data_IF_580993034177
#
_entry.id   IF_580993034177
#
_cell.length_a   1.000
_cell.length_b   1.000
_cell.length_c   1.000
_cell.angle_alpha   90.00
_cell.angle_beta   90.00
_cell.angle_gamma   90.00
#
_symmetry.space_group_name_H-M   'P 1'
#
loop_
_entity.id
_entity.type
_entity.pdbx_description
1 polymer ?
#
# COMPACT_ATOMS: atom_id res chain seq x y z
N UNK A 1 1.80 9.74 18.91
CA UNK A 1 2.01 11.48 18.36
C UNK A 1 2.98 11.51 19.97
N UNK A 2 3.87 12.22 19.80
CA UNK A 2 5.21 12.48 20.80
C UNK A 2 5.19 13.83 20.33
N UNK A 3 4.66 14.72 21.88
CA UNK A 3 4.41 16.47 21.09
C UNK A 3 5.26 17.41 21.38
N UNK A 4 6.53 16.66 22.49
CA UNK A 4 7.80 17.32 23.19
C UNK A 4 8.36 16.72 23.99
N UNK A 5 10.01 17.07 24.20
CA UNK A 5 11.05 15.76 24.65
C UNK A 5 10.29 15.21 26.15
N UNK A 6 9.96 15.84 26.60
CA UNK A 6 9.70 15.11 28.20
C UNK A 6 8.37 13.90 27.56
N UNK A 7 7.75 14.13 26.64
CA UNK A 7 7.01 13.12 26.53
C UNK A 7 7.54 11.91 26.06
N UNK A 8 8.66 12.28 25.36
CA UNK A 8 9.83 11.33 24.50
C UNK A 8 10.45 10.47 25.32
N UNK A 9 11.23 11.39 26.53
CA UNK A 9 12.12 10.59 27.65
C UNK A 9 10.88 9.92 28.30
N UNK A 10 10.05 10.19 28.85
CA UNK A 10 8.71 9.32 29.57
C UNK A 10 8.24 8.13 28.74
N UNK A 11 8.50 7.72 27.54
CA UNK A 11 7.64 7.00 26.28
C UNK A 11 9.26 5.85 26.57
N UNK A 12 10.31 6.77 25.89
CA UNK A 12 11.24 5.89 26.02
C UNK A 12 12.06 4.97 27.23
N UNK A 13 11.63 5.71 28.47
CA UNK A 13 12.11 5.32 29.49
C UNK A 13 11.47 3.80 29.86
N UNK A 14 9.95 3.64 29.22
CA UNK A 14 9.45 2.28 29.56
C UNK A 14 9.30 1.31 28.91
N UNK A 15 10.13 1.03 27.72
CA UNK A 15 10.75 0.83 26.53
C UNK A 15 11.75 0.27 26.63
N UNK A 16 13.06 1.45 27.03
CA UNK A 16 14.39 0.47 27.25
C UNK A 16 14.56 -0.48 27.90
N UNK A 17 13.63 -1.23 28.63
CA UNK A 17 14.18 -2.32 29.05
C UNK A 17 13.73 -3.58 28.11
N UNK A 18 13.18 -3.49 26.89
CA UNK A 18 13.13 -4.09 25.77
C UNK A 18 13.94 -3.97 24.50
N UNK A 19 15.30 -2.99 24.93
CA UNK A 19 16.68 -2.90 23.83
C UNK A 19 15.66 -2.24 22.53
N UNK A 20 14.72 -1.43 22.35
CA UNK A 20 14.32 -1.10 21.68
C UNK A 20 14.79 -1.12 20.36
N UNK A 21 15.08 -1.21 18.81
CA UNK A 21 15.75 -0.13 17.81
C UNK A 21 14.43 0.63 17.39
N UNK A 22 14.68 1.80 17.47
CA UNK A 22 13.58 2.96 17.02
C UNK A 22 13.72 4.22 15.78
N UNK A 23 12.68 4.35 15.44
CA UNK A 23 13.39 5.11 14.30
C UNK A 23 12.15 6.56 14.59
N UNK A 24 12.57 7.77 15.24
CA UNK A 24 12.16 8.98 15.38
C UNK A 24 11.65 9.71 14.29
N UNK A 25 10.62 10.39 13.76
CA UNK A 25 10.26 11.14 12.40
C UNK A 25 9.67 12.39 12.64
N UNK A 26 9.18 13.14 12.28
CA UNK A 26 8.56 13.86 12.10
C UNK A 26 6.91 13.43 11.29
N UNK A 27 5.71 14.11 12.27
CA UNK A 27 4.73 13.62 12.61
C UNK A 27 3.80 14.01 10.98
N UNK A 28 3.64 14.00 9.75
CA UNK A 28 2.88 14.69 8.90
C UNK A 28 1.26 14.40 9.07
N UNK A 29 0.74 15.44 9.59
CA UNK A 29 -1.01 15.16 9.93
C UNK A 29 -1.62 15.55 7.82
N UNK A 30 -2.77 15.23 8.48
CA UNK A 30 -3.80 14.30 7.39
C UNK A 30 -4.70 13.11 7.95
N UNK A 31 -5.59 12.90 6.97
CA UNK A 31 -6.24 11.40 6.97
C UNK A 31 -5.72 10.59 6.44
N UNK A 32 -6.25 9.36 6.82
CA UNK A 32 -5.27 8.50 6.02
C UNK A 32 -5.34 8.26 4.42
N UNK A 33 -6.24 9.20 3.66
CA UNK A 33 -6.17 9.16 2.37
C UNK A 33 -5.57 10.25 1.16
N UNK A 34 -4.98 10.64 2.88
CA UNK A 34 -3.46 11.60 2.45
C UNK A 34 -2.17 10.61 2.38
N UNK A 35 -2.24 9.35 2.84
CA UNK A 35 -0.97 7.83 2.66
C UNK A 35 -1.40 7.64 0.77
N UNK A 36 -0.61 7.68 0.32
CA UNK A 36 -0.51 7.45 -1.25
C UNK A 36 1.05 6.12 -0.94
N UNK A 37 0.89 5.81 -2.25
CA UNK A 37 1.80 4.57 -2.44
C UNK A 37 2.20 4.25 -3.93
N UNK A 38 3.34 4.26 -3.87
CA UNK A 38 4.17 4.03 -5.21
C UNK A 38 4.52 2.82 -5.60
N UNK A 39 4.09 1.76 -5.94
CA UNK A 39 4.25 0.76 -6.45
C UNK A 39 4.76 0.32 -7.40
N UNK A 40 6.44 -0.50 -7.75
CA UNK A 40 6.95 -0.31 -9.18
C UNK A 40 8.36 -2.12 -8.99
N UNK A 41 8.38 -1.97 -10.01
CA UNK A 41 9.09 -3.04 -10.59
C UNK A 41 10.34 -1.99 -11.37
N UNK A 42 11.55 -2.28 -10.81
CA UNK A 42 13.02 -2.10 -10.84
C UNK A 42 13.71 -2.20 -11.73
N UNK A 43 14.44 -2.73 -13.46
CA UNK A 43 15.57 -3.13 -13.65
C UNK A 43 16.99 -2.97 -12.86
N UNK A 44 17.80 -3.38 -13.03
CA UNK A 44 19.23 -3.54 -12.63
C UNK A 44 19.37 -1.90 -13.00
N UNK A 45 20.09 -1.45 -11.69
CA UNK A 45 20.81 0.13 -12.06
C UNK A 45 19.30 1.39 -11.84
N UNK A 46 18.40 1.03 -10.80
CA UNK A 46 17.43 1.56 -10.72
C UNK A 46 16.55 1.95 -11.88
N UNK A 47 16.85 1.20 -13.26
CA UNK A 47 15.79 1.82 -14.63
C UNK A 47 13.99 0.79 -13.76
N UNK A 48 13.63 2.37 -13.62
CA UNK A 48 11.66 1.97 -13.31
C UNK A 48 11.63 1.65 -14.61
N UNK A 49 11.03 0.24 -14.76
CA UNK A 49 10.34 -0.49 -15.84
C UNK A 49 8.60 -0.01 -15.66
N UNK A 50 8.06 -0.46 -14.72
CA UNK A 50 6.27 -0.46 -14.41
C UNK A 50 6.08 0.21 -13.09
N UNK A 51 5.03 0.57 -13.05
CA UNK A 51 4.42 1.05 -11.72
C UNK A 51 3.02 1.41 -11.66
N UNK A 52 2.54 1.40 -10.68
CA UNK A 52 0.93 1.90 -10.23
C UNK A 52 1.10 3.15 -9.33
N UNK A 53 0.22 3.64 -8.88
CA UNK A 53 -0.13 4.30 -7.85
C UNK A 53 -1.23 4.24 -7.13
N UNK A 54 -1.63 4.36 -6.02
CA UNK A 54 -2.78 4.37 -5.03
C UNK A 54 -2.80 5.14 -3.90
N UNK A 55 -3.72 5.09 -2.80
CA UNK A 55 -3.82 6.06 -1.95
C UNK A 55 -4.75 4.86 -0.98
N UNK A 56 -4.68 4.72 0.40
CA UNK A 56 -4.59 4.36 1.79
C UNK A 56 -6.65 4.78 1.84
N UNK A 57 -7.43 4.62 1.66
CA UNK A 57 -8.75 4.65 2.44
C UNK A 57 -8.71 4.62 3.62
N UNK A 58 -8.47 3.03 3.76
CA UNK A 58 -8.95 2.72 5.30
C UNK A 58 -7.90 1.98 5.89
N UNK A 59 -7.30 2.22 7.55
CA UNK A 59 -6.14 1.40 7.68
C UNK A 59 -6.92 0.74 9.08
N UNK A 60 -6.42 -0.29 9.58
CA UNK A 60 -6.72 -1.10 10.59
C UNK A 60 -5.52 -0.80 11.56
N UNK A 61 -5.00 -0.79 12.75
CA UNK A 61 -5.52 0.13 12.85
C UNK A 61 -5.82 1.32 12.67
N UNK A 62 -6.72 2.54 12.73
CA UNK A 62 -6.54 3.48 12.42
C UNK A 62 -5.65 4.78 12.04
N UNK A 63 -4.78 5.63 11.28
CA UNK A 63 -4.13 6.32 11.20
C UNK A 63 -2.78 5.46 11.15
N UNK A 64 -2.60 4.31 11.86
CA UNK A 64 -1.49 3.51 11.60
C UNK A 64 -1.27 1.99 11.44
N UNK A 65 -2.23 1.77 10.85
CA UNK A 65 -1.95 0.48 10.20
C UNK A 65 -1.93 -0.05 9.06
N UNK A 66 -2.00 -1.25 8.46
CA UNK A 66 -1.88 -1.75 7.11
C UNK A 66 -2.92 -1.25 6.51
N UNK A 67 -3.41 -0.30 4.96
CA UNK A 67 -4.04 -0.41 4.34
C UNK A 67 -5.32 -1.56 3.70
N UNK A 68 -6.58 -1.24 4.62
CA UNK A 68 -7.29 -2.36 4.22
C UNK A 68 -8.63 -1.87 3.17
N UNK A 69 -8.63 -0.70 2.81
CA UNK A 69 -9.09 -0.52 1.66
C UNK A 69 -8.26 0.55 1.00
N UNK A 70 -7.73 -0.08 -0.29
CA UNK A 70 -6.30 0.81 -0.60
C UNK A 70 -7.18 1.00 -2.03
N UNK A 71 -7.08 2.19 -3.11
CA UNK A 71 -7.24 2.77 -4.11
C UNK A 71 -6.61 3.30 -5.05
N UNK A 72 -6.39 2.33 -6.32
CA UNK A 72 -5.64 2.38 -7.16
C UNK A 72 -5.91 3.61 -8.43
N UNK A 73 -4.95 4.45 -7.93
CA UNK A 73 -5.45 6.15 -9.40
C UNK A 73 -4.21 6.71 -9.09
N UNK A 74 -4.23 7.30 -10.82
CA UNK A 74 -2.95 8.01 -10.99
C UNK A 74 -2.59 8.86 -10.34
N UNK A 75 -1.57 9.21 -9.36
CA UNK A 75 -1.05 10.37 -8.76
C UNK A 75 0.29 10.72 -8.89
N UNK A 76 -0.10 12.02 -9.97
CA UNK A 76 1.67 11.72 -10.51
C UNK A 76 2.57 12.89 -9.88
N UNK A 77 1.88 13.19 -8.86
CA UNK A 77 3.20 13.95 -7.91
C UNK A 77 3.88 13.44 -7.01
N UNK A 78 3.57 11.69 -7.29
CA UNK A 78 4.75 11.15 -6.33
C UNK A 78 5.55 10.47 -7.90
N UNK A 79 5.62 10.63 -8.89
CA UNK A 79 6.14 9.77 -10.00
C UNK A 79 7.58 9.78 -10.03
N UNK A 80 7.89 11.59 -10.44
CA UNK A 80 9.35 11.94 -10.39
C UNK A 80 9.69 11.90 -9.17
N UNK A 81 9.67 11.67 -8.01
CA UNK A 81 10.35 12.03 -6.58
C UNK A 81 10.99 10.36 -6.64
N UNK A 82 9.91 9.27 -6.67
CA UNK A 82 10.05 8.26 -6.73
C UNK A 82 10.64 7.39 -7.64
N UNK A 83 11.06 7.92 -9.19
CA UNK A 83 11.79 7.33 -10.04
C UNK A 83 12.95 7.75 -9.64
N UNK A 84 13.28 9.11 -8.95
CA UNK A 84 15.06 9.93 -8.88
C UNK A 84 15.25 8.88 -7.87
N UNK A 85 14.55 8.78 -6.38
CA UNK A 85 14.99 7.92 -5.68
C UNK A 85 15.53 6.27 -5.90
N UNK A 86 14.75 5.59 -6.63
CA UNK A 86 14.96 4.55 -7.31
C UNK A 86 16.27 4.49 -7.72
N UNK A 87 16.27 5.29 -8.77
CA UNK A 87 17.91 5.72 -9.72
C UNK A 87 18.79 6.21 -8.98
N UNK A 88 18.70 6.90 -7.70
CA UNK A 88 19.83 7.52 -7.33
C UNK A 88 20.53 6.11 -6.58
N UNK A 89 19.69 5.53 -5.68
CA UNK A 89 20.06 4.26 -4.76
C UNK A 89 20.40 3.23 -5.43
N UNK A 90 20.22 2.89 -7.13
CA UNK A 90 20.17 2.05 -7.66
C UNK A 90 19.41 0.39 -7.84
N UNK A 91 18.24 0.65 -7.25
CA UNK A 91 17.74 0.13 -6.53
C UNK A 91 16.98 -1.03 -8.03
N UNK A 92 17.06 -2.58 -7.68
CA UNK A 92 16.43 -3.64 -8.74
C UNK A 92 15.43 -4.56 -7.61
N UNK A 93 14.55 -4.73 -8.48
CA UNK A 93 13.51 -5.41 -7.59
C UNK A 93 12.06 -4.81 -7.60
N UNK A 94 10.94 -5.43 -6.63
CA UNK A 94 10.27 -4.55 -6.13
C UNK A 94 10.12 -4.20 -5.39
N UNK A 95 9.46 -2.69 -4.95
CA UNK A 95 9.21 -2.00 -4.02
C UNK A 95 7.98 -1.52 -4.17
N UNK A 96 7.55 -1.25 -2.49
CA UNK A 96 6.57 -0.26 -2.29
C UNK A 96 6.99 0.88 -1.75
N UNK A 97 6.58 1.92 -2.22
CA UNK A 97 7.25 3.62 -1.35
C UNK A 97 6.53 4.15 -0.95
N UNK A 98 6.20 3.98 0.53
CA UNK A 98 4.87 5.23 0.49
C UNK A 98 4.86 6.59 1.35
N UNK A 99 4.00 7.71 0.82
CA UNK A 99 4.49 8.66 1.15
C UNK A 99 3.36 9.23 1.48
N UNK A 100 3.19 10.17 2.95
CA UNK A 100 2.36 11.48 3.40
C UNK A 100 1.86 12.68 2.87
N UNK A 101 0.95 12.71 1.70
CA UNK A 101 0.99 14.23 0.87
C UNK A 101 0.42 15.33 2.15
N UNK A 102 1.09 16.24 1.90
CA UNK A 102 0.46 17.30 3.51
C UNK A 102 -0.91 17.86 2.55
N UNK A 103 -1.56 18.19 3.09
CA UNK A 103 -3.04 18.67 2.31
C UNK A 103 -2.82 19.82 2.12
N UNK A 104 -2.31 21.02 2.85
CA UNK A 104 -2.27 22.21 2.59
C UNK A 104 -1.29 22.55 1.12
N UNK A 105 -0.14 21.83 1.56
CA UNK A 105 1.12 22.21 0.67
C UNK A 105 1.40 21.76 -0.53
N UNK A 106 0.51 20.03 -0.84
CA UNK A 106 0.62 19.20 -1.57
C UNK A 106 2.22 18.20 -1.58
N UNK A 107 3.13 18.69 -0.68
CA UNK A 107 4.39 18.40 -0.27
C UNK A 107 4.02 17.13 -0.07
N UNK A 108 4.39 15.92 -0.75
CA UNK A 108 4.98 14.10 -0.62
C UNK A 108 6.16 14.20 0.33
N UNK A 109 5.95 13.89 2.16
CA UNK A 109 6.58 13.17 2.63
C UNK A 109 6.82 11.85 2.24
N UNK A 110 8.47 11.29 2.46
CA UNK A 110 8.80 9.84 2.75
C UNK A 110 8.72 9.03 3.81
N UNK A 111 7.54 8.17 3.58
CA UNK A 111 7.71 7.49 5.39
C UNK A 111 7.90 6.30 4.99
N UNK A 112 8.19 5.48 4.28
CA UNK A 112 8.91 4.57 3.79
C UNK A 112 9.07 3.81 2.87
N UNK A 113 10.22 2.38 2.39
CA UNK A 113 10.67 1.96 1.46
C UNK A 113 10.40 0.25 1.24
N UNK A 114 8.92 -0.33 0.88
CA UNK A 114 9.40 -1.87 1.13
C UNK A 114 9.96 -2.50 0.02
N UNK A 115 10.83 -3.04 0.13
CA UNK A 115 11.93 -3.72 -1.06
C UNK A 115 11.52 -5.49 -1.14
N UNK A 116 10.19 -5.28 -1.00
CA UNK A 116 9.36 -7.05 -1.20
C UNK A 116 7.91 -6.76 -1.24
N UNK A 117 7.62 -7.77 -1.71
CA UNK A 117 6.07 -8.25 -2.04
C UNK A 117 5.04 -7.12 -0.99
N UNK A 118 4.15 -6.80 -1.01
CA UNK A 118 3.45 -6.71 0.07
C UNK A 118 1.97 -6.81 -0.09
N UNK A 119 1.26 -6.53 1.00
CA UNK A 119 -0.17 -6.98 0.61
C UNK A 119 -0.83 -6.66 -0.38
N UNK A 120 -0.96 -5.74 -0.97
CA UNK A 120 -1.83 -4.63 -2.00
C UNK A 120 -1.25 -5.07 -3.29
N UNK A 121 -0.21 -5.72 -3.23
CA UNK A 121 0.90 -6.03 -4.70
C UNK A 121 -0.15 -5.86 -5.80
N UNK A 122 -0.94 -7.30 -5.42
CA UNK A 122 -2.28 -7.60 -6.81
C UNK A 122 -3.14 -6.11 -7.18
N UNK A 123 -3.24 -5.49 -6.65
CA UNK A 123 -3.90 -4.19 -6.97
C UNK A 123 -3.24 -3.12 -8.38
N UNK A 124 -1.85 -3.52 -8.37
CA UNK A 124 -1.14 -3.19 -9.73
C UNK A 124 -2.11 -3.87 -10.93
N UNK A 125 -2.43 -5.13 -10.66
CA UNK A 125 -2.66 -6.15 -11.52
C UNK A 125 -4.08 -5.65 -11.82
N UNK A 126 -4.75 -5.33 -10.79
CA UNK A 126 -6.57 -4.83 -11.09
C UNK A 126 -6.63 -3.52 -11.82
N UNK A 127 -5.22 -3.01 -11.24
CA UNK A 127 -5.15 -1.93 -12.36
C UNK A 127 -4.26 -1.55 -14.01
N UNK A 128 -3.83 -2.99 -14.46
CA UNK A 128 -3.61 -3.10 -15.24
C UNK A 128 -1.90 -3.10 -15.48
N UNK A 129 -1.13 -3.06 -14.20
CA UNK A 129 0.16 -3.69 -14.52
C UNK A 129 0.41 -4.32 -13.64
N UNK A 130 0.82 -5.33 -13.68
CA UNK A 130 1.29 -6.45 -13.46
C UNK A 130 2.96 -6.53 -13.01
N UNK A 131 3.29 -5.84 -11.88
CA UNK A 131 4.59 -6.25 -12.01
C UNK A 131 5.49 -7.72 -11.59
N UNK A 132 4.61 -8.47 -11.05
CA UNK A 132 5.23 -9.73 -10.94
C UNK A 132 5.50 -10.36 -11.89
N UNK A 133 4.72 -10.00 -13.03
CA UNK A 133 4.81 -10.31 -14.25
C UNK A 133 5.74 -9.81 -15.35
N UNK A 134 5.30 -8.97 -14.98
CA UNK A 134 6.69 -8.09 -15.63
C UNK A 134 8.18 -8.44 -15.03
N UNK A 135 8.29 -8.58 -13.80
CA UNK A 135 9.87 -9.12 -13.45
C UNK A 135 10.09 -10.23 -13.60
N UNK A 136 9.18 -11.40 -13.73
CA UNK A 136 9.13 -12.54 -13.99
C UNK A 136 9.54 -13.03 -16.07
N UNK A 137 9.08 -12.14 -16.81
CA UNK A 137 9.54 -12.08 -18.04
C UNK A 137 10.75 -11.72 -18.30
N UNK A 138 11.17 -10.45 -17.27
CA UNK A 138 12.30 -10.29 -17.45
C UNK A 138 13.67 -11.05 -17.12
N UNK A 139 13.42 -12.05 -15.77
CA UNK A 139 14.24 -13.35 -16.03
C UNK A 139 13.81 -14.17 -16.39
N UNK A 140 12.69 -14.10 -17.43
CA UNK A 140 12.88 -15.70 -18.41
C UNK A 140 13.18 -15.40 -19.80
N UNK A 141 13.03 -14.52 -19.84
CA UNK A 141 13.13 -13.56 -21.83
C UNK A 141 13.87 -12.62 -21.32
N UNK A 142 15.28 -13.17 -21.87
CA UNK A 142 16.66 -12.15 -21.86
C UNK A 142 16.44 -10.64 -22.83
N UNK A 143 15.91 -11.62 -24.00
CA UNK A 143 15.97 -10.45 -24.84
C UNK A 143 14.98 -9.06 -24.60
N UNK A 144 13.92 -9.01 -23.55
CA UNK A 144 13.35 -8.15 -23.07
C UNK A 144 14.11 -7.17 -22.19
N UNK A 145 15.84 -7.56 -21.67
CA UNK A 145 16.79 -6.79 -21.48
C UNK A 145 17.94 -6.07 -22.24
N UNK A 146 17.70 -6.36 -23.62
CA UNK A 146 18.59 -6.01 -24.43
C UNK A 146 18.54 -4.61 -24.80
N UNK A 147 20.00 -3.94 -24.62
CA UNK A 147 19.74 -2.52 -24.71
C UNK A 147 19.23 -1.88 -25.80
N UNK A 148 18.57 -0.64 -25.87
CA UNK A 148 18.13 0.34 -26.87
C UNK A 148 16.85 -0.01 -27.08
N UNK A 149 16.20 -1.49 -26.52
CA UNK A 149 14.12 -1.59 -26.54
C UNK A 149 13.83 0.17 -25.87
N UNK A 150 12.70 0.09 -26.57
CA UNK A 150 11.54 1.35 -26.34
C UNK A 150 11.10 0.48 -25.20
N UNK A 151 10.89 1.31 -24.03
CA UNK A 151 10.28 1.71 -22.80
C UNK A 151 8.48 1.52 -23.10
N UNK A 152 8.69 1.71 -24.30
CA UNK A 152 7.14 1.52 -24.79
C UNK A 152 6.18 0.49 -24.67
N UNK A 153 6.57 -0.74 -24.28
CA UNK A 153 5.68 -2.01 -23.96
C UNK A 153 5.66 -2.08 -22.28
N UNK A 154 6.42 -1.41 -21.61
CA UNK A 154 5.61 -0.43 -20.22
C UNK A 154 3.93 -0.60 -19.83
N UNK A 155 3.36 -1.71 -18.89
CA UNK A 155 2.23 -1.45 -19.01
C UNK A 155 1.73 -0.24 -18.01
N UNK A 156 0.68 0.40 -18.82
CA UNK A 156 0.31 2.05 -17.90
C UNK A 156 -1.01 1.47 -16.85
N UNK A 157 -1.04 2.24 -16.02
CA UNK A 157 -2.50 2.33 -15.25
C UNK A 157 -3.32 2.39 -16.00
N UNK A 158 -4.58 2.00 -15.50
CA UNK A 158 -6.00 2.71 -15.97
C UNK A 158 -6.28 3.66 -15.07
N UNK A 159 -6.82 4.67 -15.83
CA UNK A 159 -7.77 6.04 -15.18
C UNK A 159 -8.46 5.79 -14.37
N UNK A 160 -9.46 4.46 -14.38
CA UNK A 160 -10.49 4.16 -13.51
C UNK A 160 -10.11 3.68 -12.38
N UNK A 161 -10.71 4.06 -11.74
CA UNK A 161 -10.24 3.79 -9.94
C UNK A 161 -10.44 2.18 -9.74
N UNK A 162 -9.54 1.31 -9.11
CA UNK A 162 -10.34 0.26 -8.47
C UNK A 162 -9.62 0.41 -6.70
N UNK A 163 -10.67 -0.29 -6.23
CA UNK A 163 -10.55 -0.65 -4.72
C UNK A 163 -9.88 -1.72 -4.38
N UNK A 164 -8.97 -2.19 -4.03
CA UNK A 164 -8.60 -3.14 -3.23
C UNK A 164 -8.83 -3.70 -1.92
N UNK A 165 -9.57 -4.87 -1.52
CA UNK A 165 -10.22 -4.73 0.26
C UNK A 165 -9.48 -5.86 0.70
N UNK A 166 -8.84 -6.08 1.57
CA UNK A 166 -8.44 -7.03 3.01
C UNK A 166 -9.63 -7.46 3.93
N UNK A 167 -10.07 -8.68 2.53
CA UNK A 167 -11.57 -9.54 3.08
C UNK A 167 -11.55 -9.49 4.75
N UNK A 168 -10.70 -10.29 5.58
CA UNK A 168 -11.01 -10.25 6.75
C UNK A 168 -11.19 -9.49 7.90
N UNK A 169 -10.19 -8.64 7.26
CA UNK A 169 -9.94 -7.23 8.20
C UNK A 169 -10.93 -6.18 7.73
N UNK A 170 -11.63 -5.61 6.94
CA UNK A 170 -12.70 -5.15 6.36
C UNK A 170 -14.28 -5.88 6.74
N UNK A 171 -13.99 -7.15 6.97
CA UNK A 171 -15.60 -7.71 7.78
C UNK A 171 -15.37 -7.11 8.88
N UNK A 172 -14.15 -7.46 9.64
CA UNK A 172 -14.06 -7.11 11.05
C UNK A 172 -14.66 -6.17 11.67
N UNK A 173 -13.72 -5.08 10.55
CA UNK A 173 -14.40 -3.56 10.49
C UNK A 173 -15.84 -3.44 10.49
N UNK A 174 -16.56 -3.47 9.52
CA UNK A 174 -17.87 -3.48 9.24
C UNK A 174 -18.40 -3.86 10.47
N UNK A 175 -18.27 -5.29 11.23
CA UNK A 175 -18.99 -5.55 12.60
C UNK A 175 -18.64 -4.73 13.50
N UNK A 176 -17.48 -4.03 13.83
CA UNK A 176 -17.92 -3.22 14.65
C UNK A 176 -18.14 -1.64 14.82
N UNK A 177 -18.17 -1.39 13.40
CA UNK A 177 -18.84 0.02 12.60
C UNK A 177 -20.45 -0.16 13.07
N UNK A 178 -20.87 -1.55 12.53
CA UNK A 178 -22.55 -2.16 12.64
C UNK A 178 -22.75 -1.97 14.36
N UNK A 179 -22.05 -2.67 14.89
CA UNK A 179 -22.00 -2.54 16.80
C UNK A 179 -22.08 -0.90 17.27
N UNK A 180 -21.61 -0.44 16.60
CA UNK A 180 -21.25 1.06 17.44
C UNK A 180 -20.11 1.41 17.95
N UNK A 181 -18.87 0.35 17.40
CA UNK A 181 -17.51 -0.08 18.58
C UNK A 181 -16.32 0.68 17.12
N UNK A 182 -17.18 1.64 16.20
CA UNK A 182 -16.43 2.13 14.95
C UNK A 182 -15.42 3.14 15.38
N UNK A 183 -14.70 2.85 14.88
CA UNK A 183 -12.90 4.07 14.74
C UNK A 183 -13.64 4.60 13.63
N UNK A 184 -13.06 6.06 13.67
CA UNK A 184 -12.96 6.80 12.87
C UNK A 184 -12.76 6.48 11.48
N UNK A 185 -13.20 6.00 10.08
CA UNK A 185 -12.84 5.70 8.83
C UNK A 185 -13.87 5.41 7.92
N UNK A 186 -14.64 6.14 7.79
CA UNK A 186 -15.67 6.26 6.87
C UNK A 186 -16.95 5.06 7.10
N UNK A 187 -17.89 5.08 6.45
CA UNK A 187 -19.23 4.60 6.31
C UNK A 187 -18.50 2.94 6.05
N UNK A 188 -18.41 1.97 5.65
CA UNK A 188 -18.25 0.37 5.06
C UNK A 188 -18.72 0.43 3.77
N UNK A 189 -20.01 0.99 3.59
CA UNK A 189 -20.89 0.96 2.24
C UNK A 189 -20.53 1.63 1.60
N UNK A 190 -19.68 3.24 1.80
CA UNK A 190 -18.77 4.25 1.21
C UNK A 190 -17.50 3.16 0.61
N UNK A 191 -16.92 2.72 0.94
CA UNK A 191 -15.89 2.19 1.23
C UNK A 191 -16.07 0.69 -0.17
N UNK A 192 -16.91 0.34 -0.03
CA UNK A 192 -17.21 -0.59 -1.34
C UNK A 192 -17.89 -0.39 -2.33
N UNK A 193 -17.76 1.16 -2.54
CA UNK A 193 -18.48 1.77 -3.86
C UNK A 193 -17.34 1.46 -5.37
N UNK A 194 -17.95 1.41 -6.32
CA UNK A 194 -16.95 1.49 -7.75
C UNK A 194 -17.09 -0.31 -7.79
N UNK A 195 -15.34 -0.29 -8.99
CA UNK A 195 -14.90 -1.17 -9.38
C UNK A 195 -13.82 -1.49 -8.15
N UNK A 196 -14.12 -3.06 -8.13
CA UNK A 196 -13.32 -3.57 -6.76
C UNK A 196 -12.34 -4.78 -7.14
N UNK A 197 -11.17 -5.20 -6.26
CA UNK A 197 -10.74 -6.50 -5.98
C UNK A 197 -11.03 -6.99 -4.30
N UNK A 198 -10.36 -8.30 -4.52
CA UNK A 198 -10.14 -8.60 -3.13
C UNK A 198 -8.89 -9.35 -2.82
N UNK A 199 -8.54 -9.36 -1.22
CA UNK A 199 -7.23 -9.93 -1.40
C UNK A 199 -7.37 -11.80 -1.26
N UNK A 200 -8.68 -12.37 -1.35
CA UNK A 200 -8.63 -13.82 -1.00
C UNK A 200 -9.86 -14.29 -1.53
N UNK A 201 -11.01 -13.32 -1.43
CA UNK A 201 -11.96 -13.70 -2.58
C UNK A 201 -11.87 -13.66 -4.12
N UNK A 202 -12.24 -14.22 -4.24
CA UNK A 202 -11.88 -14.76 -6.07
C UNK A 202 -13.18 -15.69 -6.72
N UNK A 203 -14.08 -15.53 -7.39
CA UNK A 203 -15.08 -16.25 -8.41
C UNK A 203 -14.64 -17.46 -8.65
N UNK A 204 -13.39 -17.18 -9.41
CA UNK A 204 -12.71 -18.32 -9.81
C UNK A 204 -12.30 -19.29 -9.09
N UNK A 205 -11.90 -19.42 -7.91
CA UNK A 205 -11.29 -19.74 -6.65
C UNK A 205 -11.68 -19.41 -5.32
N UNK A 206 -13.16 -19.64 -5.34
CA UNK A 206 -14.03 -19.28 -3.90
C UNK A 206 -13.27 -20.36 -2.63
N UNK A 207 -12.62 -21.43 -2.79
CA UNK A 207 -12.11 -22.10 -1.33
C UNK A 207 -11.23 -21.44 -0.53
N UNK A 208 -10.50 -20.47 -0.89
CA UNK A 208 -9.67 -19.57 0.36
C UNK A 208 -10.82 -18.81 0.69
N UNK A 209 -11.48 -18.31 0.20
CA UNK A 209 -13.02 -17.07 0.32
C UNK A 209 -13.97 -17.65 1.46
N UNK A 210 -13.79 -18.75 1.28
CA UNK A 210 -15.22 -19.58 2.13
C UNK A 210 -14.43 -20.06 3.54
N UNK A 211 -13.10 -20.44 3.28
CA UNK A 211 -12.04 -20.71 4.62
C UNK A 211 -12.05 -19.88 5.49
N UNK A 212 -12.04 -18.46 4.98
CA UNK A 212 -11.57 -17.13 5.55
C UNK A 212 -12.98 -16.67 6.19
N UNK A 213 -14.24 -16.65 5.43
CA UNK A 213 -15.50 -16.42 6.49
C UNK A 213 -15.50 -17.23 7.51
N UNK A 214 -15.60 -18.45 7.54
CA UNK A 214 -15.38 -19.74 8.63
C UNK A 214 -14.14 -18.89 10.05
N UNK A 215 -13.21 -18.19 9.51
CA UNK A 215 -12.53 -17.70 10.35
C UNK A 215 -12.79 -16.66 11.09
N UNK A 216 -13.60 -15.35 10.64
CA UNK A 216 -14.46 -14.68 10.79
C UNK A 216 -15.79 -14.68 11.66
N UNK A 217 -16.17 -15.90 11.45
CA UNK A 217 -17.00 -15.89 12.27
C UNK A 217 -17.03 -16.83 13.77
N UNK A 218 -15.65 -16.90 13.62
CA UNK A 218 -15.11 -17.41 14.88
C UNK A 218 -14.53 -16.60 15.98
N UNK A 219 -14.10 -15.65 14.74
CA UNK A 219 -13.66 -14.47 16.00
C UNK A 219 -14.71 -13.61 16.78
N UNK A 220 -15.33 -13.30 15.69
CA UNK A 220 -16.69 -12.63 15.81
C UNK A 220 -17.81 -13.39 17.09
N UNK A 221 -17.55 -14.89 17.38
CA UNK A 221 -18.28 -15.49 18.23
C UNK A 221 -17.52 -15.13 19.80
N UNK A 222 -16.56 -14.98 19.88
CA UNK A 222 -15.77 -14.87 21.04
C UNK A 222 -15.73 -13.32 21.60
#
# INVERSE_FOLDING_TARGET
QIDDWSDLEAFYSRIEPLDPVMTIQEYVPGPESSLVIFGSYCRPGGELHSYFTARKLLQVPALRGTGVVVEGIPIDSIVDPSRRLLREIGFSGMSEIEYKVHEKTGTAFLIEINSRHWDQHYLGTACGVNLSLEWYRDLTEPERMAPGRPAGDAPRQSPVPVRWIADQEFALYAASAIAGRGQAGGQPRELLRGRKTFAVLDWRDPKPGLRQIGNVSRMLGR
#
